data_IF_540201942433
#
_entry.id   IF_540201942433
#
_cell.length_a   1.000
_cell.length_b   1.000
_cell.length_c   1.000
_cell.angle_alpha   90.00
_cell.angle_beta   90.00
_cell.angle_gamma   90.00
#
_symmetry.space_group_name_H-M   'P 1'
#
loop_
_entity.id
_entity.type
_entity.pdbx_description
1 polymer ?
#
# COMPACT_ATOMS: atom_id res chain seq x y z
N UNK A 1 -7.53 -7.91 -13.09
CA UNK A 1 -7.16 -7.16 -11.84
C UNK A 1 -6.41 -6.21 -13.26
N UNK A 2 -5.35 -6.39 -14.02
CA UNK A 2 -4.19 -5.45 -14.61
C UNK A 2 -5.31 -4.91 -15.98
N UNK A 3 -6.42 -5.58 -16.61
CA UNK A 3 -7.40 -4.98 -17.26
C UNK A 3 -7.97 -3.64 -16.80
N UNK A 4 -8.14 -3.81 -15.67
CA UNK A 4 -8.64 -2.61 -14.81
C UNK A 4 -7.94 -1.12 -14.45
N UNK A 5 -6.45 -1.67 -14.03
CA UNK A 5 -6.13 -0.89 -13.42
C UNK A 5 -4.65 -0.36 -14.49
N UNK A 6 -4.24 -1.50 -15.28
CA UNK A 6 -3.39 -1.16 -16.08
C UNK A 6 -1.50 -1.30 -15.68
N UNK A 7 -1.13 -0.32 -15.89
CA UNK A 7 0.33 -0.70 -15.58
C UNK A 7 0.34 -0.14 -13.91
N UNK A 8 -0.29 0.42 -13.17
CA UNK A 8 -0.57 1.47 -11.99
C UNK A 8 -0.05 -0.27 -11.31
N UNK A 9 -0.78 -1.29 -12.00
CA UNK A 9 -0.88 -2.81 -10.18
C UNK A 9 0.32 -2.98 -10.03
N UNK A 10 0.89 -2.69 -9.03
CA UNK A 10 2.66 -3.23 -8.65
C UNK A 10 2.36 -4.07 -7.43
N UNK A 11 2.28 -5.69 -7.31
CA UNK A 11 2.69 -6.45 -6.82
C UNK A 11 3.82 -6.31 -5.48
N UNK A 12 3.56 -6.15 -4.50
CA UNK A 12 4.40 -5.95 -3.50
C UNK A 12 4.82 -7.36 -2.77
N UNK A 13 3.26 -8.27 -2.72
CA UNK A 13 3.57 -9.66 -2.57
C UNK A 13 3.31 -10.83 -3.90
N UNK A 14 4.48 -11.75 -3.54
CA UNK A 14 3.59 -13.06 -4.51
C UNK A 14 3.46 -14.01 -3.81
N UNK A 15 2.28 -15.11 -3.89
CA UNK A 15 2.30 -16.15 -3.50
C UNK A 15 3.31 -17.00 -3.46
N UNK A 16 3.48 -17.80 -2.45
CA UNK A 16 4.54 -19.30 -2.62
C UNK A 16 3.33 -20.65 -2.00
N UNK A 17 3.08 -21.43 -3.08
CA UNK A 17 2.23 -22.59 -3.07
C UNK A 17 2.91 -23.47 -3.24
N UNK A 18 2.47 -24.69 -2.26
CA UNK A 18 2.82 -26.05 -1.34
C UNK A 18 1.63 -26.71 -1.85
N UNK A 19 1.77 -27.73 -3.22
CA UNK A 19 0.75 -28.91 -3.14
C UNK A 19 -0.78 -27.91 -3.39
N UNK A 20 -0.60 -27.13 -4.36
CA UNK A 20 -1.79 -25.72 -4.65
C UNK A 20 -2.47 -25.24 -3.13
N UNK A 21 -1.77 -25.63 -1.66
CA UNK A 21 -2.10 -24.61 -0.81
C UNK A 21 -1.11 -23.37 -1.18
N UNK A 22 -2.01 -21.98 -0.28
CA UNK A 22 -0.90 -20.90 -0.35
C UNK A 22 -0.38 -21.33 1.04
N UNK A 23 0.73 -21.17 1.04
CA UNK A 23 1.51 -21.36 2.27
C UNK A 23 2.51 -20.19 3.03
N UNK A 24 2.89 -19.26 2.11
CA UNK A 24 3.65 -18.03 2.37
C UNK A 24 3.09 -17.04 1.44
N UNK A 25 4.28 -15.89 1.45
CA UNK A 25 4.48 -15.01 0.31
C UNK A 25 6.08 -14.36 -0.08
N UNK A 26 6.32 -13.89 -0.91
CA UNK A 26 7.57 -13.11 -1.29
C UNK A 26 7.19 -11.96 -0.86
N UNK A 27 8.08 -11.13 -0.40
CA UNK A 27 8.12 -9.58 -0.20
C UNK A 27 9.17 -9.12 -1.17
N UNK A 28 8.57 -8.18 -2.73
CA UNK A 28 8.75 -8.09 -3.96
C UNK A 28 9.89 -6.96 -3.20
N UNK A 29 9.53 -6.48 -2.40
CA UNK A 29 10.27 -5.46 -1.89
C UNK A 29 11.70 -5.44 -1.73
N UNK A 30 11.69 -6.37 -0.83
CA UNK A 30 12.97 -7.10 -0.07
C UNK A 30 13.83 -7.87 -0.53
N UNK A 31 12.74 -8.98 -1.50
CA UNK A 31 13.47 -9.91 -2.29
C UNK A 31 13.08 -11.46 -1.15
N UNK A 32 12.36 -11.25 -0.48
CA UNK A 32 12.87 -12.31 0.48
C UNK A 32 11.60 -13.14 0.76
N UNK A 33 11.34 -14.46 0.89
CA UNK A 33 10.41 -15.48 0.81
C UNK A 33 9.90 -15.32 2.90
N UNK A 34 8.79 -15.75 2.75
CA UNK A 34 7.86 -15.40 4.29
C UNK A 34 7.28 -16.54 4.42
N UNK A 35 7.15 -17.54 5.30
CA UNK A 35 5.59 -18.62 5.56
C UNK A 35 5.20 -18.61 6.46
N UNK A 36 3.93 -19.14 6.43
CA UNK A 36 2.94 -18.99 7.67
C UNK A 36 3.28 -19.95 8.46
N UNK A 37 3.60 -20.07 9.24
CA UNK A 37 3.41 -20.98 10.41
C UNK A 37 2.49 -20.65 11.67
N UNK A 38 1.33 -21.34 11.87
CA UNK A 38 0.13 -20.66 12.24
C UNK A 38 -0.32 -19.20 11.85
N UNK A 39 -0.49 -18.28 13.42
CA UNK A 39 -0.66 -17.20 12.93
C UNK A 39 1.02 -15.81 12.98
N UNK A 40 2.01 -16.84 12.51
CA UNK A 40 3.46 -16.19 12.49
C UNK A 40 3.93 -16.39 11.96
N UNK A 41 4.54 -15.65 11.61
CA UNK A 41 5.50 -15.05 9.87
C UNK A 41 6.99 -15.62 10.27
N UNK A 42 7.41 -16.66 9.33
CA UNK A 42 8.90 -16.93 9.45
C UNK A 42 9.34 -16.67 8.40
N UNK A 43 10.69 -16.70 8.10
CA UNK A 43 11.81 -16.31 6.95
C UNK A 43 11.98 -17.74 6.00
N UNK A 44 11.91 -17.75 4.58
CA UNK A 44 11.94 -18.86 4.05
C UNK A 44 12.34 -18.38 3.08
N UNK A 45 13.38 -19.59 2.14
CA UNK A 45 13.56 -19.20 0.83
C UNK A 45 13.18 -19.28 -0.16
N UNK A 46 12.91 -17.88 -0.96
CA UNK A 46 12.18 -18.04 -1.98
C UNK A 46 12.80 -18.97 -3.51
N UNK A 47 11.29 -19.50 -3.51
CA UNK A 47 11.23 -20.74 -4.32
C UNK A 47 11.52 -20.79 -5.51
N UNK A 48 12.16 -21.68 -6.13
CA UNK A 48 12.70 -21.61 -8.04
C UNK A 48 12.17 -20.81 -8.92
N UNK A 49 11.24 -21.39 -8.55
CA UNK A 49 9.72 -21.59 -9.58
C UNK A 49 9.26 -20.18 -9.44
N UNK A 50 9.25 -19.36 -8.51
CA UNK A 50 8.95 -18.19 -8.46
C UNK A 50 9.94 -16.94 -8.60
N UNK A 51 11.42 -17.25 -9.28
CA UNK A 51 12.41 -16.56 -8.82
C UNK A 51 12.19 -15.45 -10.47
N UNK A 52 11.91 -16.34 -11.77
CA UNK A 52 11.60 -15.40 -12.90
C UNK A 52 10.10 -14.08 -12.52
N UNK A 53 9.22 -14.18 -11.88
CA UNK A 53 8.09 -13.86 -11.86
C UNK A 53 8.22 -12.57 -10.80
N UNK A 54 9.05 -12.61 -9.63
CA UNK A 54 9.81 -12.09 -8.70
C UNK A 54 10.71 -10.83 -9.45
N UNK A 55 11.79 -11.33 -10.55
CA UNK A 55 12.80 -10.19 -10.82
C UNK A 55 11.71 -9.30 -11.56
N UNK A 56 10.66 -9.96 -12.39
CA UNK A 56 9.80 -9.37 -13.42
C UNK A 56 8.77 -8.18 -12.45
N UNK A 57 8.50 -8.29 -11.50
CA UNK A 57 7.72 -7.93 -10.69
C UNK A 57 8.51 -6.55 -10.15
N UNK A 58 9.88 -7.29 -9.21
CA UNK A 58 11.01 -6.11 -8.75
C UNK A 58 11.67 -4.68 -9.68
N UNK A 59 11.68 -5.32 -10.97
CA UNK A 59 11.63 -4.21 -12.31
C UNK A 59 11.30 -3.50 -12.27
N UNK A 60 9.74 -3.77 -12.23
CA UNK A 60 8.30 -2.65 -12.43
C UNK A 60 8.06 -2.15 -11.56
N UNK A 61 8.45 -2.79 -10.20
CA UNK A 61 8.81 -1.76 -8.83
C UNK A 61 9.93 -0.67 -8.91
N UNK A 62 10.82 -0.80 -9.50
CA UNK A 62 12.14 -0.50 -9.28
C UNK A 62 12.12 1.08 -10.38
N UNK A 63 11.40 0.53 -11.66
CA UNK A 63 10.73 1.73 -13.31
C UNK A 63 10.15 2.96 -12.09
N UNK A 64 8.65 1.98 -11.81
CA UNK A 64 7.71 2.86 -10.69
C UNK A 64 9.07 4.09 -9.67
N UNK A 65 9.73 3.41 -9.04
CA UNK A 65 10.50 4.44 -7.96
C UNK A 65 11.55 5.53 -8.60
N UNK A 66 12.11 4.87 -9.98
CA UNK A 66 12.96 5.63 -10.51
C UNK A 66 12.15 6.85 -11.23
N UNK A 67 10.90 6.71 -11.50
CA UNK A 67 10.13 7.36 -11.84
C UNK A 67 9.22 8.77 -11.32
N UNK A 68 9.64 8.80 -9.54
CA UNK A 68 9.37 9.62 -8.70
C UNK A 68 10.35 11.16 -8.78
N UNK A 69 11.53 10.91 -9.22
CA UNK A 69 12.61 12.39 -9.66
C UNK A 69 13.56 11.96 -10.88
N UNK A 70 14.38 12.97 -11.29
CA UNK A 70 14.89 12.92 -12.03
C UNK A 70 16.55 12.25 -11.73
N UNK A 71 16.52 12.74 -10.64
CA UNK A 71 17.99 11.65 -9.88
C UNK A 71 17.43 10.90 -9.85
N UNK A 72 16.67 9.85 -9.16
CA UNK A 72 16.52 8.49 -9.27
C UNK A 72 16.30 7.85 -10.75
N UNK A 73 15.88 8.73 -11.46
CA UNK A 73 15.85 8.23 -13.22
C UNK A 73 17.49 8.11 -13.52
N UNK A 74 18.43 8.83 -13.57
CA UNK A 74 19.40 8.91 -13.76
C UNK A 74 20.06 7.92 -13.01
N UNK A 75 20.45 7.40 -11.70
CA UNK A 75 20.32 6.06 -11.08
C UNK A 75 20.02 4.87 -11.78
N UNK A 76 18.95 4.74 -12.00
CA UNK A 76 18.40 3.84 -12.49
C UNK A 76 18.74 3.34 -13.83
N UNK A 77 18.96 4.07 -14.99
CA UNK A 77 19.76 4.28 -15.67
C UNK A 77 21.49 3.94 -15.60
N UNK A 78 21.98 4.96 -14.64
CA UNK A 78 23.41 4.34 -14.51
C UNK A 78 23.44 2.86 -13.78
N UNK A 79 22.73 2.07 -13.70
CA UNK A 79 22.71 0.77 -12.56
C UNK A 79 22.61 0.68 -11.03
N UNK A 80 22.57 2.13 -10.76
CA UNK A 80 22.90 2.19 -9.09
C UNK A 80 21.39 1.28 -8.69
N UNK A 81 22.23 0.64 -7.58
CA UNK A 81 20.86 0.27 -6.45
C UNK A 81 20.37 1.26 -5.33
N UNK A 82 19.13 1.25 -5.64
CA UNK A 82 18.72 2.07 -4.82
C UNK A 82 18.27 1.06 -2.83
N UNK A 83 18.68 2.04 -1.74
CA UNK A 83 18.23 1.75 -0.37
C UNK A 83 17.05 0.90 -0.15
N UNK A 84 16.50 0.35 0.54
CA UNK A 84 15.00 0.23 1.26
C UNK A 84 14.05 1.31 1.64
N UNK A 85 14.94 2.28 2.43
CA UNK A 85 14.61 3.57 2.41
C UNK A 85 14.07 4.40 1.55
N UNK A 86 15.31 4.15 0.46
CA UNK A 86 14.79 5.63 -0.63
C UNK A 86 13.85 4.80 -1.35
N UNK A 87 13.51 3.52 -1.80
CA UNK A 87 12.53 2.15 -2.64
C UNK A 87 10.98 2.53 -1.56
N UNK A 88 10.98 2.74 0.06
CA UNK A 88 10.04 2.79 0.68
C UNK A 88 9.25 4.11 0.24
N UNK A 89 10.33 5.36 0.72
CA UNK A 89 9.85 6.76 0.69
C UNK A 89 9.22 6.54 -0.84
N UNK A 90 9.84 6.67 -1.83
CA UNK A 90 9.31 6.78 -3.76
C UNK A 90 8.13 5.57 -3.48
N UNK A 91 7.73 4.72 -3.28
CA UNK A 91 6.25 3.72 -3.43
C UNK A 91 5.17 4.43 -2.14
N UNK A 92 5.59 5.05 -1.02
CA UNK A 92 4.91 5.32 -0.78
C UNK A 92 4.31 7.05 -1.15
N UNK A 93 5.05 7.76 -1.83
CA UNK A 93 4.69 8.90 -2.70
C UNK A 93 3.88 8.02 -3.68
N UNK A 94 3.66 7.41 -4.21
CA UNK A 94 3.49 6.65 -5.59
C UNK A 94 2.40 6.05 -4.86
N UNK A 95 1.97 5.73 -3.84
CA UNK A 95 0.54 5.28 -3.39
C UNK A 95 -0.05 6.63 -3.32
N UNK A 96 0.42 7.08 -2.44
CA UNK A 96 -0.40 8.44 -2.11
C UNK A 96 -1.45 9.22 -3.28
N UNK A 97 -0.37 9.54 -4.04
CA UNK A 97 -0.97 10.18 -5.37
C UNK A 97 -1.81 9.88 -6.12
N UNK A 98 -1.46 7.92 -6.08
CA UNK A 98 -2.64 6.89 -7.16
C UNK A 98 -1.68 6.36 -8.30
N UNK A 99 -1.00 7.17 -8.38
CA UNK A 99 0.30 6.41 -9.91
C UNK A 99 0.83 4.93 -9.55
N UNK A 100 0.73 4.31 -8.25
CA UNK A 100 1.10 2.40 -8.13
C UNK A 100 -0.39 2.26 -7.21
N UNK A 101 -1.01 1.29 -7.77
CA UNK A 101 -2.03 0.54 -6.58
C UNK A 101 -1.40 -0.84 -6.19
N UNK A 102 -1.05 -0.92 -4.96
CA UNK A 102 -0.18 -1.75 -4.20
C UNK A 102 -1.21 -3.41 -4.45
N UNK A 103 -0.54 -4.32 -4.37
CA UNK A 103 -1.45 -5.75 -4.38
C UNK A 103 -0.64 -6.59 -3.48
N UNK A 104 -0.68 -6.73 -2.34
CA UNK A 104 -0.88 -7.78 -1.56
C UNK A 104 -1.38 -9.07 -1.49
N UNK A 105 -0.84 -10.25 -0.10
CA UNK A 105 -1.29 -11.36 -0.58
C UNK A 105 -1.91 -11.60 1.04
N UNK A 106 -3.46 -12.75 1.20
CA UNK A 106 -3.66 -13.20 2.30
C UNK A 106 -4.69 -14.34 2.58
N UNK A 107 -4.88 -14.39 3.04
CA UNK A 107 -6.23 -15.24 3.28
C UNK A 107 -7.25 -14.57 4.35
N UNK A 108 -8.60 -14.17 4.68
CA UNK A 108 -9.10 -13.54 5.39
C UNK A 108 -9.63 -15.36 6.41
N UNK A 109 -10.36 -16.40 5.46
CA UNK A 109 -10.47 -17.26 6.29
C UNK A 109 -9.85 -18.13 6.59
N UNK A 110 -8.19 -18.09 6.92
CA UNK A 110 -7.39 -18.75 7.82
C UNK A 110 -6.34 -17.24 8.35
N UNK A 111 -6.81 -16.11 8.56
CA UNK A 111 -6.17 -15.43 9.15
C UNK A 111 -4.70 -14.98 8.48
N UNK A 112 -4.34 -15.66 7.56
CA UNK A 112 -3.01 -15.20 7.09
C UNK A 112 -2.74 -14.32 5.96
N UNK A 113 -1.55 -13.30 6.57
CA UNK A 113 -1.07 -11.77 6.22
C UNK A 113 -2.17 -10.94 6.67
N UNK A 114 -2.97 -11.18 7.56
CA UNK A 114 -4.05 -9.59 8.13
C UNK A 114 -2.58 -8.73 8.68
N UNK A 115 -1.77 -9.10 9.33
CA UNK A 115 -0.46 -8.24 9.77
C UNK A 115 0.43 -7.96 9.30
N UNK A 116 0.81 -8.74 7.80
CA UNK A 116 1.27 -7.99 6.85
C UNK A 116 0.48 -6.62 6.47
N UNK A 117 -0.97 -7.06 6.13
CA UNK A 117 -1.24 -5.95 5.28
C UNK A 117 -1.67 -4.64 5.96
N UNK A 118 -2.11 -4.74 7.42
CA UNK A 118 -1.48 -3.72 8.38
C UNK A 118 -0.46 -2.92 8.50
N UNK A 119 0.80 -3.75 8.37
CA UNK A 119 2.07 -2.89 8.08
C UNK A 119 2.02 -2.21 6.84
N UNK A 120 1.66 -2.95 5.95
CA UNK A 120 1.66 -2.24 4.42
C UNK A 120 1.04 -1.04 4.45
N UNK A 121 -0.45 -1.30 5.13
CA UNK A 121 -1.37 0.01 5.47
C UNK A 121 -0.65 1.32 5.84
N UNK A 122 0.20 1.28 6.79
CA UNK A 122 1.13 1.63 7.90
C UNK A 122 2.20 2.28 7.18
N UNK A 123 2.74 1.56 6.34
CA UNK A 123 4.29 1.42 5.47
C UNK A 123 3.51 2.76 4.49
N UNK A 124 2.72 2.44 3.58
CA UNK A 124 2.72 3.08 2.26
C UNK A 124 1.24 3.72 2.19
N UNK A 125 0.60 3.55 3.20
CA UNK A 125 -1.04 4.43 2.88
C UNK A 125 -0.42 5.61 3.33
N UNK A 126 -1.30 6.89 2.83
CA UNK A 126 -1.43 8.19 3.33
C UNK A 126 -2.03 8.61 4.56
N UNK A 127 -1.41 8.90 5.89
CA UNK A 127 -2.31 9.40 6.93
C UNK A 127 -3.42 10.39 6.82
N UNK A 128 -4.35 10.49 7.18
CA UNK A 128 -5.38 11.47 7.04
C UNK A 128 -4.74 13.19 7.26
N UNK A 129 -3.27 13.42 7.83
CA UNK A 129 -2.88 14.19 7.92
C UNK A 129 -2.12 14.76 6.81
N UNK A 130 -2.16 14.07 5.82
CA UNK A 130 -1.72 14.43 4.85
C UNK A 130 -2.50 14.87 3.73
N UNK A 131 -3.67 15.03 4.09
CA UNK A 131 -4.89 15.10 3.32
C UNK A 131 -5.26 16.49 3.68
N UNK A 132 -5.59 17.67 3.20
CA UNK A 132 -5.80 18.90 3.16
C UNK A 132 -7.76 19.05 2.94
N UNK A 133 -8.07 19.00 4.13
CA UNK A 133 -9.54 19.33 4.27
C UNK A 133 -10.09 20.83 4.15
N UNK A 134 -10.71 21.13 3.38
CA UNK A 134 -11.32 22.96 3.18
C UNK A 134 -12.84 22.39 3.61
N UNK A 135 -13.52 23.48 4.53
CA UNK A 135 -15.27 24.09 4.05
C UNK A 135 -15.23 25.20 4.35
N UNK A 136 -16.59 25.71 4.22
CA UNK A 136 -16.83 26.67 4.44
C UNK A 136 -17.55 27.45 5.66
N UNK A 137 -16.98 27.99 6.83
CA UNK A 137 -17.53 28.43 7.79
C UNK A 137 -18.79 29.31 7.42
N UNK A 138 -19.78 28.65 7.73
CA UNK A 138 -21.55 29.02 6.83
C UNK A 138 -22.12 30.45 8.16
N UNK A 139 -21.40 31.07 8.91
CA UNK A 139 -21.49 32.34 9.64
C UNK A 139 -20.42 33.08 9.19
N UNK A 140 -19.49 33.13 8.65
CA UNK A 140 -18.52 33.88 8.25
C UNK A 140 -17.93 34.02 6.85
N UNK A 141 -18.65 33.13 6.04
CA UNK A 141 -18.35 33.17 4.98
C UNK A 141 -17.00 32.87 4.74
N UNK A 142 -15.83 32.22 5.35
CA UNK A 142 -14.46 31.89 5.29
C UNK A 142 -14.26 30.79 4.92
N UNK A 143 -12.97 30.24 4.32
CA UNK A 143 -12.72 28.96 4.02
C UNK A 143 -12.04 28.83 5.38
N UNK A 144 -12.13 27.62 5.82
CA UNK A 144 -11.92 26.94 7.18
C UNK A 144 -11.45 25.78 6.98
N UNK A 145 -10.03 25.39 6.91
CA UNK A 145 -8.84 24.86 6.82
C UNK A 145 -9.28 23.52 7.90
N UNK A 146 -9.34 21.94 7.85
CA UNK A 146 -9.45 21.35 8.60
C UNK A 146 -7.96 20.64 9.33
N UNK A 147 -7.50 20.88 10.59
CA UNK A 147 -6.27 20.28 10.71
C UNK A 147 -6.39 19.10 12.05
N UNK A 148 -5.59 18.54 12.71
CA UNK A 148 -5.15 17.68 13.47
C UNK A 148 -5.18 18.14 14.74
N UNK A 149 -5.30 19.68 15.18
CA UNK A 149 -4.98 20.37 16.25
C UNK A 149 -6.34 20.17 17.38
N UNK A 150 -5.84 18.74 18.49
CA UNK A 150 -6.66 18.98 19.20
C UNK A 150 -7.68 20.03 19.45
N UNK A 151 -6.43 21.17 19.82
CA UNK A 151 -7.17 22.65 20.58
C UNK A 151 -8.22 23.22 19.86
N UNK A 152 -8.04 23.05 18.74
CA UNK A 152 -9.35 23.36 18.20
C UNK A 152 -10.61 23.28 17.73
N UNK A 153 -11.66 23.82 17.20
CA UNK A 153 -12.72 23.43 16.77
C UNK A 153 -12.89 22.18 16.03
N UNK A 154 -13.79 21.18 16.31
CA UNK A 154 -13.78 20.53 15.71
C UNK A 154 -15.05 20.13 14.89
N UNK A 155 -14.44 18.92 13.19
CA UNK A 155 -15.35 18.89 12.15
C UNK A 155 -15.75 17.60 11.91
N UNK A 156 -16.82 17.23 11.27
CA UNK A 156 -16.86 16.09 10.86
C UNK A 156 -18.39 15.98 9.36
N UNK A 157 -17.36 15.28 8.79
CA UNK A 157 -18.68 15.36 7.47
C UNK A 157 -19.54 13.99 7.36
N UNK A 158 -20.32 14.29 7.27
CA UNK A 158 -21.79 13.08 7.20
C UNK A 158 -21.21 12.56 5.73
N UNK A 159 -20.87 11.38 5.21
CA UNK A 159 -20.89 11.08 3.88
C UNK A 159 -21.26 9.99 3.64
N UNK A 160 -22.73 9.42 4.55
CA UNK A 160 -23.95 8.48 4.02
C UNK A 160 -24.64 8.18 5.45
N UNK A 161 -25.94 8.30 4.87
CA UNK A 161 -27.08 8.16 5.96
C UNK A 161 -27.50 6.54 5.59
N UNK A 162 -27.29 5.83 6.43
CA UNK A 162 -28.22 4.63 6.62
C UNK A 162 -29.55 4.99 7.13
N UNK A 163 -30.25 3.85 6.58
CA UNK A 163 -32.10 3.92 7.79
C UNK A 163 -32.04 2.29 7.88
N UNK A 164 -31.89 2.44 8.96
CA UNK A 164 -32.08 0.79 9.66
C UNK A 164 -33.68 0.94 10.30
N UNK A 165 -34.11 -0.61 9.48
CA UNK A 165 -35.94 -0.81 10.16
C UNK A 165 -36.08 -0.32 11.47
N UNK A 166 -34.97 -0.74 12.76
CA UNK A 166 -35.39 -0.78 13.91
C UNK A 166 -34.84 0.50 14.78
N UNK A 167 -33.87 1.20 14.52
CA UNK A 167 -32.84 2.13 14.85
C UNK A 167 -33.56 3.42 14.31
N UNK A 168 -33.77 3.55 12.87
CA UNK A 168 -34.28 4.59 12.05
C UNK A 168 -32.84 5.15 11.46
N UNK A 169 -33.08 6.30 10.96
CA UNK A 169 -31.83 6.99 10.44
C UNK A 169 -30.35 7.17 11.23
N UNK A 170 -29.77 7.01 10.94
CA UNK A 170 -28.08 7.07 11.50
C UNK A 170 -27.00 7.60 10.62
#
# INVERSE_FOLDING_TARGET
>A
MTNLYGKKMAPFHLPIRENEKFVGYINVITESGNRWEGKEVVPCEVPDYSQANLQICRDTLMEAVAETSEEFMERYFGGETFSEAEIRAALRTNVCDGSIVPMTMGSNILCQGMYTLLDDIVKYMPSPENREVAGINLKTNEIYHADYDFAKAKSAYIWKTIVDPFIGKY
#
